data_IF_380728999773
#
_entry.id   IF_380728999773
#
_cell.length_a   1.000
_cell.length_b   1.000
_cell.length_c   1.000
_cell.angle_alpha   90.00
_cell.angle_beta   90.00
_cell.angle_gamma   90.00
#
_symmetry.space_group_name_H-M   'P 1'
#
loop_
_entity.id
_entity.type
_entity.pdbx_description
1 polymer ?
#
# COMPACT_ATOMS: atom_id res chain seq x y z
N UNK A 1 8.95 -3.99 -19.87
CA UNK A 1 8.23 -3.18 -19.03
C UNK A 1 7.08 -3.27 -18.32
N UNK A 2 6.96 -2.52 -16.99
CA UNK A 2 5.77 -3.05 -16.25
C UNK A 2 5.49 -1.81 -15.66
N UNK A 3 3.91 -1.59 -15.66
CA UNK A 3 3.30 0.08 -14.57
C UNK A 3 3.07 -0.90 -13.30
N UNK A 4 3.61 -0.42 -12.16
CA UNK A 4 2.89 -0.57 -10.45
C UNK A 4 2.75 0.65 -10.02
N UNK A 5 1.69 0.17 -9.52
CA UNK A 5 1.12 0.98 -8.68
C UNK A 5 0.91 0.34 -6.69
N UNK A 6 2.19 1.37 -6.46
CA UNK A 6 2.07 1.00 -4.46
C UNK A 6 0.89 1.87 -3.87
N UNK A 7 0.20 1.51 -3.06
CA UNK A 7 -0.94 2.29 -2.13
C UNK A 7 -0.45 1.80 -0.61
N UNK A 8 -0.59 2.92 0.04
CA UNK A 8 -0.35 2.97 1.62
C UNK A 8 -1.57 3.88 2.29
N UNK A 9 -2.14 2.95 2.86
CA UNK A 9 -2.98 3.34 3.96
C UNK A 9 -2.84 4.23 4.87
N UNK A 10 -3.69 4.79 5.78
CA UNK A 10 -3.57 5.30 6.65
C UNK A 10 -2.33 5.56 7.75
N UNK A 11 -1.83 6.44 8.22
CA UNK A 11 -0.85 6.89 9.49
C UNK A 11 0.54 6.19 8.90
N UNK A 12 0.62 5.50 7.68
CA UNK A 12 2.05 5.29 7.02
C UNK A 12 2.77 6.53 6.84
N UNK A 13 2.12 7.41 6.51
CA UNK A 13 3.14 8.98 6.08
C UNK A 13 3.58 9.13 7.60
N UNK A 14 3.51 8.39 8.83
CA UNK A 14 3.93 9.07 9.80
C UNK A 14 5.53 7.87 10.23
N UNK A 15 5.66 7.38 9.35
CA UNK A 15 6.91 6.15 9.52
C UNK A 15 8.16 7.04 9.86
N UNK A 16 8.77 6.41 10.36
CA UNK A 16 10.14 6.87 11.05
C UNK A 16 9.91 8.14 11.82
N UNK A 17 8.38 8.73 12.01
CA UNK A 17 8.65 10.05 13.56
C UNK A 17 7.73 8.93 14.58
N UNK A 18 7.07 7.92 14.36
CA UNK A 18 6.17 7.82 15.50
C UNK A 18 6.60 6.29 15.90
N UNK A 19 7.21 5.92 16.94
CA UNK A 19 7.56 4.87 17.96
C UNK A 19 9.08 4.25 17.13
N UNK A 20 9.96 4.58 16.64
CA UNK A 20 11.36 4.40 16.31
C UNK A 20 11.17 3.19 16.86
N UNK A 21 11.63 2.45 17.91
CA UNK A 21 11.91 1.95 18.62
C UNK A 21 10.79 0.10 18.04
N UNK A 22 9.37 0.48 17.65
CA UNK A 22 8.98 -0.68 16.74
C UNK A 22 8.50 -0.65 15.31
N UNK A 23 9.27 0.78 14.82
CA UNK A 23 8.99 0.47 13.42
C UNK A 23 10.05 1.02 12.32
N UNK A 24 11.16 1.27 13.24
CA UNK A 24 12.54 1.91 12.84
C UNK A 24 12.57 3.14 12.20
N UNK A 25 13.82 3.66 12.04
CA UNK A 25 14.00 5.06 12.16
C UNK A 25 13.90 5.95 10.06
N UNK A 26 13.26 4.39 9.32
CA UNK A 26 13.26 4.32 7.86
C UNK A 26 11.54 4.93 7.93
N UNK A 27 11.70 6.42 6.95
CA UNK A 27 10.32 7.18 6.59
C UNK A 27 9.72 6.63 5.34
N UNK A 28 8.84 6.66 5.02
CA UNK A 28 7.45 5.95 4.07
C UNK A 28 8.59 6.65 2.82
N UNK A 29 9.18 8.18 3.07
CA UNK A 29 9.81 8.90 1.42
C UNK A 29 11.11 7.83 1.38
N UNK A 30 11.93 7.32 2.18
CA UNK A 30 12.86 6.38 2.00
C UNK A 30 12.37 5.06 1.21
N UNK A 31 11.45 4.46 2.12
CA UNK A 31 10.74 2.97 1.06
C UNK A 31 10.30 4.09 -0.58
N UNK A 32 9.16 4.92 -0.35
CA UNK A 32 9.22 5.26 -1.95
C UNK A 32 10.56 5.67 -2.80
N UNK A 33 11.48 6.30 -2.39
CA UNK A 33 13.07 6.41 -3.16
C UNK A 33 13.67 4.79 -3.21
N UNK A 34 13.65 4.47 -2.85
CA UNK A 34 14.30 2.90 -2.66
C UNK A 34 13.38 2.09 -3.45
N UNK A 35 12.42 1.68 -3.54
CA UNK A 35 11.11 1.46 -4.31
C UNK A 35 11.39 1.60 -6.07
N UNK A 36 11.35 3.31 -5.83
CA UNK A 36 11.70 3.84 -7.45
C UNK A 36 12.95 3.58 -8.11
N UNK A 37 14.00 3.58 -7.29
CA UNK A 37 15.51 2.88 -7.61
C UNK A 37 15.67 1.30 -8.40
N UNK A 38 14.48 0.90 -7.61
CA UNK A 38 14.71 -0.21 -8.16
C UNK A 38 13.85 -0.50 -9.47
N UNK A 39 12.27 -0.19 -9.25
CA UNK A 39 11.47 -0.21 -10.49
C UNK A 39 12.34 0.41 -11.86
N UNK A 40 13.54 1.62 -11.61
CA UNK A 40 14.07 2.30 -12.73
C UNK A 40 14.89 1.28 -13.18
N UNK A 41 15.70 0.19 -12.22
CA UNK A 41 17.26 -0.42 -12.49
C UNK A 41 16.60 -1.70 -13.19
N UNK A 42 15.24 -1.87 -13.03
CA UNK A 42 14.37 -3.33 -13.54
C UNK A 42 14.13 -2.61 -14.95
N UNK A 43 13.63 -1.79 -15.15
CA UNK A 43 12.74 -0.78 -16.35
C UNK A 43 11.31 -0.87 -16.19
N UNK A 44 10.74 -1.00 -15.25
CA UNK A 44 9.88 -0.72 -14.73
C UNK A 44 9.35 0.87 -14.37
N UNK A 45 7.89 1.02 -14.20
CA UNK A 45 7.28 2.61 -14.23
C UNK A 45 6.83 2.49 -12.27
N UNK A 46 6.93 2.94 -11.64
CA UNK A 46 6.19 2.86 -10.56
C UNK A 46 5.18 4.20 -10.02
N UNK A 47 4.34 3.85 -10.16
CA UNK A 47 3.39 4.97 -9.76
C UNK A 47 3.27 4.74 -7.64
N UNK A 48 3.58 5.79 -6.48
CA UNK A 48 3.38 5.68 -5.15
C UNK A 48 2.74 6.70 -4.73
N UNK A 49 1.63 6.19 -4.06
CA UNK A 49 0.66 7.00 -3.32
C UNK A 49 0.12 6.75 -1.79
N UNK A 50 0.19 7.42 -0.96
CA UNK A 50 -0.27 7.34 0.18
C UNK A 50 -1.74 7.69 0.90
N UNK A 51 -2.79 7.65 1.18
CA UNK A 51 -3.64 8.51 1.79
C UNK A 51 -4.37 7.98 3.04
N UNK A 52 -4.94 9.02 3.88
CA UNK A 52 -5.18 8.89 5.53
C UNK A 52 -6.79 8.66 4.84
N UNK A 53 -7.49 9.51 3.95
CA UNK A 53 -9.01 8.95 3.05
C UNK A 53 -8.80 7.66 2.59
N UNK A 54 -10.15 6.65 2.94
CA UNK A 54 -10.60 5.36 2.25
C UNK A 54 -10.99 5.82 0.90
N UNK A 55 -11.38 6.56 0.52
CA UNK A 55 -12.11 6.80 -0.70
C UNK A 55 -10.95 7.20 -1.49
N UNK A 56 -9.83 8.22 -1.14
CA UNK A 56 -8.82 8.02 -2.08
C UNK A 56 -7.79 6.69 -2.63
N UNK A 57 -7.68 5.86 -1.49
CA UNK A 57 -7.11 4.95 -2.25
C UNK A 57 -8.05 3.57 -2.90
N UNK A 58 -9.74 3.89 -2.39
CA UNK A 58 -10.74 3.17 -4.08
C UNK A 58 -10.48 3.92 -5.09
N UNK A 59 -10.42 5.18 -5.44
CA UNK A 59 -10.25 6.06 -6.33
C UNK A 59 -9.43 5.90 -7.36
N UNK A 60 -7.80 5.52 -6.11
CA UNK A 60 -6.98 4.98 -6.95
C UNK A 60 -6.52 3.54 -7.45
N UNK A 61 -7.47 2.88 -6.73
CA UNK A 61 -7.62 1.40 -7.16
C UNK A 61 -8.82 1.69 -8.62
N UNK A 62 -9.60 2.66 -8.91
CA UNK A 62 -10.11 2.27 -9.94
C UNK A 62 -9.55 3.24 -11.17
N UNK A 63 -8.59 4.14 -11.01
CA UNK A 63 -7.99 4.91 -11.59
C UNK A 63 -6.82 3.60 -12.37
N UNK A 64 -6.23 2.71 -11.20
CA UNK A 64 -5.34 2.17 -11.95
C UNK A 64 -5.93 0.89 -12.84
N UNK A 65 -7.16 0.65 -12.53
CA UNK A 65 -8.05 -0.22 -13.21
C UNK A 65 -8.24 0.39 -14.61
N UNK A 66 -8.48 1.75 -15.05
CA UNK A 66 -8.94 2.41 -15.67
C UNK A 66 -7.09 2.72 -17.24
N UNK A 67 -5.98 2.82 -16.08
CA UNK A 67 -4.61 3.58 -16.74
C UNK A 67 -3.83 2.66 -16.97
N UNK A 68 -4.15 1.13 -17.53
CA UNK A 68 -2.70 0.37 -17.69
C UNK A 68 -1.86 -0.42 -16.53
N UNK A 69 -2.62 -0.07 -15.22
CA UNK A 69 -1.39 -0.74 -14.27
C UNK A 69 -1.41 -2.08 -14.32
N UNK A 70 0.06 -2.97 -14.43
CA UNK A 70 -0.13 -4.24 -14.48
C UNK A 70 -0.58 -4.86 -12.92
N UNK A 71 -0.14 -4.37 -11.97
CA UNK A 71 -0.52 -4.77 -10.55
C UNK A 71 -0.45 -4.10 -9.79
N UNK A 72 -1.24 -3.92 -8.26
CA UNK A 72 -0.91 -2.58 -7.01
C UNK A 72 0.01 -3.54 -6.09
N UNK A 73 0.92 -2.97 -5.83
CA UNK A 73 1.27 -3.05 -4.22
C UNK A 73 0.68 -2.36 -3.34
N UNK A 74 -0.17 -2.98 -1.73
CA UNK A 74 -1.02 -2.03 -1.11
C UNK A 74 -0.63 -2.58 0.46
N UNK A 75 -0.25 -1.76 1.22
CA UNK A 75 -0.59 -1.42 2.76
C UNK A 75 -1.60 -1.14 3.18
N UNK A 76 -2.70 -1.38 3.78
CA UNK A 76 -3.75 -0.71 4.09
C UNK A 76 -3.61 -0.25 4.91
N UNK A 77 -2.99 -0.26 5.78
CA UNK A 77 -2.68 -0.50 7.30
C UNK A 77 -3.91 -0.32 8.54
N UNK A 78 -4.39 0.15 8.92
CA UNK A 78 -5.63 -0.04 9.47
C UNK A 78 -6.77 -0.41 9.39
N UNK A 79 -6.99 -0.02 7.44
CA UNK A 79 -8.15 -0.55 6.48
C UNK A 79 -8.18 -1.58 6.43
N UNK A 80 -6.96 -2.35 6.27
CA UNK A 80 -6.42 -4.37 6.40
C UNK A 80 -8.22 -4.92 7.01
N UNK A 81 -8.18 -4.49 8.46
CA UNK A 81 -9.14 -5.11 9.49
C UNK A 81 -10.80 -4.38 9.23
N UNK A 82 -10.60 -3.49 8.28
CA UNK A 82 -12.57 -2.57 8.74
C UNK A 82 -12.59 -2.39 7.28
N UNK A 83 -12.22 -2.07 6.04
CA UNK A 83 -12.78 -1.59 4.85
C UNK A 83 -13.32 -2.78 4.12
N UNK A 84 -14.17 -3.22 3.73
CA UNK A 84 -14.95 -4.09 3.13
C UNK A 84 -15.04 -2.88 1.35
N UNK A 85 -14.78 -1.80 2.26
CA UNK A 85 -15.18 -1.14 0.46
C UNK A 85 -13.65 -0.95 -0.16
N UNK A 86 -12.57 -1.12 0.16
CA UNK A 86 -11.09 -1.36 -0.30
C UNK A 86 -11.42 -2.88 -0.95
N UNK A 87 -11.97 -3.76 -0.20
CA UNK A 87 -12.24 -5.45 -0.11
C UNK A 87 -12.63 -5.23 -1.74
N UNK A 88 -14.18 -4.66 -1.73
CA UNK A 88 -14.87 -4.49 -2.71
C UNK A 88 -14.50 -3.56 -4.37
N UNK A 89 -13.61 -2.76 -3.64
CA UNK A 89 -12.91 -2.63 -4.99
C UNK A 89 -12.18 -3.85 -5.49
N UNK A 90 -11.53 -4.24 -4.80
CA UNK A 90 -10.34 -5.01 -5.72
C UNK A 90 -10.95 -5.73 -6.34
N UNK A 91 -12.21 -6.77 -5.54
CA UNK A 91 -13.50 -7.50 -6.46
C UNK A 91 -14.07 -7.40 -7.31
N UNK A 92 -13.90 -5.75 -7.53
CA UNK A 92 -15.01 -5.19 -8.74
C UNK A 92 -14.00 -5.08 -9.56
N UNK A 93 -12.94 -4.62 -9.63
CA UNK A 93 -11.74 -4.62 -10.57
C UNK A 93 -11.19 -5.56 -11.40
N UNK A 94 -11.08 -6.59 -10.38
CA UNK A 94 -10.35 -7.70 -10.73
C UNK A 94 -8.50 -7.60 -10.85
N UNK A 95 -8.52 -6.71 -10.62
CA UNK A 95 -6.72 -6.23 -10.43
C UNK A 95 -5.62 -7.10 -9.75
N UNK A 96 -5.03 -7.91 -10.17
CA UNK A 96 -4.00 -8.41 -9.11
C UNK A 96 -3.25 -7.53 -8.35
N UNK A 97 -3.36 -7.77 -7.29
CA UNK A 97 -2.52 -7.53 -6.24
C UNK A 97 -1.84 -7.76 -5.04
N UNK A 98 -0.78 -7.13 -4.59
CA UNK A 98 -0.04 -7.85 -3.47
C UNK A 98 -0.19 -7.19 -2.25
N UNK A 99 -0.77 -7.70 -1.12
CA UNK A 99 -0.90 -6.66 0.37
C UNK A 99 0.38 -7.17 1.10
N UNK A 100 0.86 -5.88 1.67
CA UNK A 100 2.11 -6.36 2.45
C UNK A 100 1.58 -5.31 3.67
N UNK A 101 2.49 -6.14 4.51
CA UNK A 101 2.41 -5.53 6.20
C UNK A 101 3.36 -5.34 6.47
N UNK A 102 4.36 -3.86 6.99
CA UNK A 102 5.86 -3.71 7.68
C UNK A 102 6.11 -4.45 9.15
N UNK A 103 4.78 -4.64 9.60
CA UNK A 103 5.05 -5.48 10.76
C UNK A 103 4.20 -6.64 10.69
N UNK A 104 4.56 -7.53 11.57
CA UNK A 104 3.69 -9.08 11.75
C UNK A 104 2.81 -9.03 12.21
N UNK A 105 1.74 -9.05 11.20
CA UNK A 105 0.76 -8.94 12.01
C UNK A 105 -0.31 -9.72 13.05
N UNK A 106 0.39 -11.17 12.71
CA UNK A 106 -0.27 -12.16 13.56
C UNK A 106 0.61 -12.59 14.86
N UNK A 107 1.61 -11.84 14.73
CA UNK A 107 2.01 -11.49 16.49
C UNK A 107 1.62 -10.13 17.30
N UNK A 108 0.48 -9.66 16.52
CA UNK A 108 -0.33 -8.53 17.13
C UNK A 108 -1.09 -8.06 17.79
N UNK A 109 -2.63 -7.38 17.81
CA UNK A 109 -3.28 -7.42 19.00
C UNK A 109 -4.73 -8.49 17.83
N UNK A 110 -5.64 -8.61 18.37
CA UNK A 110 -6.61 -9.74 17.66
C UNK A 110 -7.60 -8.92 16.90
N UNK A 111 -7.60 -8.05 16.54
CA UNK A 111 -8.61 -7.53 15.50
C UNK A 111 -7.30 -7.08 14.30
N UNK A 112 -6.02 -7.74 14.37
CA UNK A 112 -5.05 -6.98 13.13
C UNK A 112 -4.90 -8.65 12.71
N UNK A 113 -5.56 -9.71 13.27
CA UNK A 113 -5.45 -11.07 12.90
C UNK A 113 -6.12 -11.69 11.40
N UNK A 114 -6.94 -10.88 11.09
CA UNK A 114 -7.90 -10.95 9.91
C UNK A 114 -7.78 -9.67 9.30
N UNK A 115 -7.83 -10.44 7.44
CA UNK A 115 -7.68 -8.94 6.41
C UNK A 115 -8.48 -10.17 5.70
#
# INVERSE_FOLDING_TARGET
>A
MAVISVLNGPNLNLLGVREPEVYGTETLDDIQARLSSLADDGGHTLCFKQSNAEHEIIDAIHQAFSGSVDFIIINPGAYTHTSIAIRDAFLATRLPFIEVHLSNIHARETFRKHS
#
